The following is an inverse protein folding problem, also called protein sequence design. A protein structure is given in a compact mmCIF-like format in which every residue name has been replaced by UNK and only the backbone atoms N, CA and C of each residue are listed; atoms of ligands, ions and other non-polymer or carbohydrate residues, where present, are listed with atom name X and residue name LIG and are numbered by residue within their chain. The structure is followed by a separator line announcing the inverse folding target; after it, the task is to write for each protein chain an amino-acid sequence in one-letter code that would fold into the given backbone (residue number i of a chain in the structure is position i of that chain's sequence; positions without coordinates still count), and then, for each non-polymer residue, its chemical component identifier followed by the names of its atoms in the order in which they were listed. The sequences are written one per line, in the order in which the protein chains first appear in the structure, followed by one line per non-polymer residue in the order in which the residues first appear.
data_IF_009628671439
#
_entry.id   IF_009628671439
#
_cell.length_a   1.000
_cell.length_b   1.000
_cell.length_c   1.000
_cell.angle_alpha   90.00
_cell.angle_beta   90.00
_cell.angle_gamma   90.00
#
_symmetry.space_group_name_H-M   'P 1'
#
loop_
_entity.id
_entity.type
_entity.pdbx_description
1 polymer ?
#
# COMPACT_ATOMS: atom_id res chain seq x y z
N UNK A 1 13.87 15.32 12.69
CA UNK A 1 13.54 14.32 12.32
C UNK A 1 13.80 14.30 10.81
N UNK A 2 14.48 13.04 9.94
CA UNK A 2 15.07 13.48 8.65
C UNK A 2 14.11 13.58 7.38
N UNK A 3 13.99 14.11 6.64
CA UNK A 3 13.30 14.25 5.33
C UNK A 3 12.43 13.39 4.60
N UNK A 4 13.13 12.18 4.86
CA UNK A 4 12.55 10.81 4.25
C UNK A 4 11.28 10.53 5.32
N UNK A 5 11.57 10.57 6.77
CA UNK A 5 10.44 10.19 7.68
C UNK A 5 9.55 10.96 7.57
N UNK A 6 9.40 12.42 7.23
CA UNK A 6 8.21 12.91 6.89
C UNK A 6 7.71 12.98 5.54
N UNK A 7 8.22 12.19 4.59
CA UNK A 7 7.71 12.00 3.37
C UNK A 7 6.73 11.17 3.85
N UNK A 8 7.29 10.11 4.38
CA UNK A 8 6.76 8.40 4.53
C UNK A 8 5.56 8.76 5.46
N UNK A 9 5.03 9.53 6.48
CA UNK A 9 4.06 10.01 7.26
C UNK A 9 3.33 10.89 6.20
N UNK A 10 3.62 11.88 5.56
CA UNK A 10 2.65 12.45 4.48
C UNK A 10 2.22 10.96 3.33
N UNK A 11 2.89 10.27 2.69
CA UNK A 11 2.67 9.00 2.06
C UNK A 11 1.07 8.58 2.86
N UNK A 12 1.41 8.04 4.49
CA UNK A 12 0.71 7.17 4.96
C UNK A 12 -0.36 8.05 5.43
N UNK A 13 -0.86 9.66 5.46
CA UNK A 13 -1.77 10.05 5.84
C UNK A 13 -2.90 10.23 4.57
N UNK A 14 -1.89 10.22 3.25
CA UNK A 14 -3.01 10.44 1.77
C UNK A 14 -3.16 9.02 1.24
N UNK A 15 -2.82 8.13 2.26
CA UNK A 15 -3.53 6.61 1.96
C UNK A 15 -4.29 6.53 2.78
N UNK A 16 -4.41 6.82 4.06
CA UNK A 16 -5.12 6.77 5.15
C UNK A 16 -6.57 7.39 5.16
N UNK A 17 -6.17 8.59 4.33
CA UNK A 17 -7.65 9.55 4.12
C UNK A 17 -8.29 9.28 2.67
N UNK A 18 -7.57 8.56 1.89
CA UNK A 18 -8.47 8.15 0.48
C UNK A 18 -8.86 6.99 0.57
N UNK A 19 -8.00 5.62 1.67
CA UNK A 19 -9.15 4.57 1.95
C UNK A 19 -10.44 4.44 2.66
N UNK A 20 -10.67 6.09 3.10
CA UNK A 20 -11.70 6.17 3.52
C UNK A 20 -12.58 5.77 4.97
N UNK A 21 -13.88 5.74 5.19
CA UNK A 21 -14.21 4.92 6.02
C UNK A 21 -14.27 3.43 6.04
N UNK A 22 -13.53 2.96 4.82
CA UNK A 22 -13.48 1.41 4.62
C UNK A 22 -12.20 1.36 5.42
N UNK A 23 -12.78 0.44 6.47
CA UNK A 23 -11.90 -0.85 7.20
C UNK A 23 -10.64 -1.19 7.02
N UNK A 24 -9.14 -0.90 6.42
CA UNK A 24 -8.40 -1.13 6.63
C UNK A 24 -7.82 -1.39 7.67
N UNK A 25 -7.40 -2.89 7.85
CA UNK A 25 -7.16 -3.22 9.03
C UNK A 25 -5.68 -2.26 9.32
N UNK A 26 -4.87 -2.11 8.36
CA UNK A 26 -3.39 -1.60 8.46
C UNK A 26 -3.02 -1.28 6.99
N UNK A 27 -1.72 -0.38 6.93
CA UNK A 27 -1.49 -0.18 5.74
C UNK A 27 0.40 -0.17 6.26
N UNK A 28 1.23 -0.69 5.12
CA UNK A 28 2.32 -0.50 5.36
C UNK A 28 2.94 0.01 4.36
N UNK A 29 4.29 1.16 4.22
CA UNK A 29 5.23 1.40 2.98
C UNK A 29 6.17 0.29 2.70
N UNK A 30 6.07 -0.26 2.04
CA UNK A 30 7.73 -1.52 1.36
C UNK A 30 8.60 -0.93 0.31
N UNK A 31 9.48 -1.77 0.40
CA UNK A 31 10.13 -1.54 -1.15
C UNK A 31 10.13 -2.54 -1.53
N UNK A 32 10.62 -2.49 -2.81
CA UNK A 32 10.78 -3.91 -4.15
C UNK A 32 11.46 -5.29 -3.37
N UNK A 33 12.58 -5.22 -1.82
CA UNK A 33 12.71 -6.22 -1.34
C UNK A 33 11.55 -6.20 -0.24
N UNK A 34 10.05 -5.74 -0.35
CA UNK A 34 9.35 -6.34 0.58
C UNK A 34 9.87 -5.75 1.70
N UNK A 35 10.76 -4.56 2.14
CA UNK A 35 11.58 -4.19 3.38
C UNK A 35 10.25 -3.43 3.90
N UNK A 36 9.71 -3.64 5.14
CA UNK A 36 8.81 -2.43 5.82
C UNK A 36 9.81 -1.14 6.48
N UNK A 37 8.76 -0.10 5.57
CA UNK A 37 9.82 1.22 6.00
C UNK A 37 8.50 2.24 7.10
N UNK A 38 7.13 2.01 6.71
CA UNK A 38 6.64 2.41 7.69
C UNK A 38 5.23 1.98 7.93
N UNK A 39 4.49 1.63 9.10
CA UNK A 39 3.70 0.58 9.20
C UNK A 39 2.49 1.05 10.06
N UNK A 40 1.31 1.09 9.92
CA UNK A 40 0.13 1.29 10.76
C UNK A 40 -0.77 0.87 10.78
N UNK A 41 -1.43 0.11 12.20
CA UNK A 41 -2.50 -1.09 12.15
C UNK A 41 -2.02 -2.05 12.20
N UNK A 42 -2.63 -3.45 11.77
CA UNK A 42 -2.57 -4.60 11.84
C UNK A 42 -2.17 -4.45 10.33
N UNK A 43 -0.67 -5.04 9.97
CA UNK A 43 -0.09 -5.79 8.79
C UNK A 43 0.62 -6.73 9.64
N UNK A 44 0.26 -8.36 8.96
CA UNK A 44 1.26 -9.37 9.38
C UNK A 44 2.13 -9.66 8.29
N UNK A 45 3.39 -10.47 8.28
CA UNK A 45 3.96 -10.98 7.59
C UNK A 45 3.17 -11.89 6.23
N UNK A 46 2.87 -12.56 6.74
CA UNK A 46 1.94 -13.26 6.10
C UNK A 46 1.08 -13.10 4.79
N UNK A 47 0.78 -11.50 5.15
CA UNK A 47 -0.05 -10.88 4.11
C UNK A 47 1.07 -10.12 3.31
N UNK A 48 2.09 -9.94 3.35
CA UNK A 48 3.34 -9.36 2.63
C UNK A 48 3.77 -10.61 1.84
N UNK A 49 3.86 -11.69 2.59
CA UNK A 49 4.35 -12.44 1.63
C UNK A 49 4.50 -13.39 0.70
N UNK A 50 2.67 -12.88 0.23
CA UNK A 50 2.12 -13.25 -1.09
C UNK A 50 2.53 -12.80 -2.39
N UNK A 51 2.70 -11.56 -1.86
CA UNK A 51 3.12 -10.27 -2.95
C UNK A 51 4.74 -11.25 -3.29
N UNK A 52 5.78 -11.02 -2.26
CA UNK A 52 7.14 -11.43 -2.53
C UNK A 52 7.72 -12.41 -3.78
N UNK A 53 6.72 -12.82 -4.24
CA UNK A 53 7.18 -14.13 -5.02
C UNK A 53 6.98 -13.16 -6.89
N UNK A 54 6.26 -11.97 -6.93
CA UNK A 54 6.17 -11.17 -7.71
C UNK A 54 6.85 -10.56 -8.34
N UNK A 55 7.24 -10.03 -9.26
CA UNK A 55 8.53 -9.15 -10.09
C UNK A 55 7.63 -7.59 -9.76
N UNK A 56 8.22 -7.14 -8.45
CA UNK A 56 7.12 -5.66 -8.22
C UNK A 56 8.17 -4.98 -8.52
N UNK A 57 9.48 -5.16 -9.29
CA UNK A 57 10.43 -4.21 -9.84
C UNK A 57 9.90 -3.95 -11.36
N UNK A 58 9.19 -4.48 -11.67
CA UNK A 58 9.29 -4.74 -13.69
C UNK A 58 7.58 -3.44 -13.19
N UNK A 59 7.26 -3.29 -12.34
CA UNK A 59 5.74 -3.11 -12.35
C UNK A 59 6.04 -1.67 -12.51
N UNK A 60 5.08 -0.61 -13.54
CA UNK A 60 5.05 0.94 -13.75
C UNK A 60 4.51 1.58 -11.97
N UNK A 61 4.61 2.56 -12.53
CA UNK A 61 4.00 3.50 -11.08
C UNK A 61 2.52 3.34 -11.66
N UNK A 62 1.83 3.66 -10.37
CA UNK A 62 0.53 3.52 -10.27
C UNK A 62 0.09 1.82 -10.95
N UNK A 63 1.15 0.90 -10.96
CA UNK A 63 0.41 -0.71 -10.97
C UNK A 63 -0.15 -1.03 -9.80
N UNK A 64 -1.31 -1.73 -10.14
CA UNK A 64 -2.21 -2.38 -8.79
C UNK A 64 -2.30 -3.71 -8.78
N UNK A 65 -1.60 -4.60 -7.52
CA UNK A 65 -1.95 -5.74 -7.78
C UNK A 65 -2.45 -5.88 -6.53
N UNK A 66 -4.26 -6.90 -6.47
CA UNK A 66 -4.98 -7.46 -4.92
C UNK A 66 -5.23 -8.68 -5.60
N UNK A 67 -5.47 -8.87 -3.88
CA UNK A 67 -6.75 -10.24 -3.81
C UNK A 67 -7.97 -9.70 -2.78
N UNK A 68 -8.93 -11.04 -2.15
CA UNK A 68 -9.80 -10.15 -1.88
C UNK A 68 -9.67 -9.88 0.10
N UNK A 69 -8.57 -9.62 0.62
CA UNK A 69 -8.05 -8.66 1.65
C UNK A 69 -6.91 -8.15 1.81
N UNK A 70 -6.17 -7.66 0.63
CA UNK A 70 -5.25 -6.77 0.80
C UNK A 70 -5.07 -6.31 -1.02
N UNK A 71 -4.08 -5.45 -0.81
CA UNK A 71 -3.96 -4.48 -1.96
C UNK A 71 -2.35 -4.00 -1.85
N UNK A 72 -1.92 -4.03 -3.00
CA UNK A 72 -0.58 -3.28 -3.32
C UNK A 72 -0.06 -2.24 -4.64
N UNK A 73 -0.29 -1.19 -3.82
CA UNK A 73 0.17 -0.31 -4.93
C UNK A 73 1.69 0.32 -5.24
N UNK A 74 1.77 0.02 -6.47
CA UNK A 74 3.33 0.99 -7.10
C UNK A 74 2.81 2.52 -6.31
N UNK A 75 3.60 3.06 -5.83
CA UNK A 75 3.58 4.62 -5.99
C UNK A 75 5.04 5.05 -6.36
N UNK A 76 6.06 4.77 -6.91
CA UNK A 76 7.28 5.49 -6.92
C UNK A 76 8.22 3.89 -7.07
N UNK A 77 8.98 4.54 -8.16
CA UNK A 77 10.16 3.50 -8.46
C UNK A 77 10.57 1.99 -6.98
N UNK A 78 10.92 3.23 -6.28
CA UNK A 78 11.50 2.76 -5.01
C UNK A 78 10.00 2.22 -3.59
N UNK A 79 8.90 2.57 -4.15
CA UNK A 79 8.27 2.26 -2.66
C UNK A 79 7.04 1.59 -3.01
N UNK A 80 6.37 1.12 -2.57
CA UNK A 80 4.83 0.17 -2.72
C UNK A 80 3.94 0.69 -1.55
N UNK A 81 2.82 0.85 -1.69
CA UNK A 81 1.77 1.05 -0.68
C UNK A 81 1.33 -0.27 -0.31
N UNK A 82 1.04 -1.34 1.08
CA UNK A 82 0.71 -2.28 1.11
C UNK A 82 -0.43 -1.26 1.82
N UNK A 83 -1.75 -2.33 1.52
CA UNK A 83 -3.04 -1.91 2.31
C UNK A 83 -3.81 -3.63 2.94
N UNK A 84 -3.29 -3.88 3.84
CA UNK A 84 -5.06 -4.77 4.01
C UNK A 84 -5.82 -4.74 5.02
N UNK A 85 -7.10 -4.87 4.02
CA UNK A 85 -8.61 -4.99 4.74
C UNK A 85 -9.16 -5.35 5.61
N UNK A 86 -9.70 -5.17 6.35
CA UNK A 86 -10.42 -5.86 7.23
C UNK A 86 -11.89 -6.52 6.97
N UNK A 87 -12.49 -6.13 6.24
CA UNK A 87 -13.77 -7.12 5.42
C UNK A 87 -12.98 -7.17 4.15
N UNK A 88 -13.38 -8.69 3.17
CA UNK A 88 -13.24 -8.95 1.85
C UNK A 88 -14.41 -7.85 0.95
N UNK A 89 -13.82 -8.08 -0.34
CA UNK A 89 -14.48 -7.57 -1.08
C UNK A 89 -14.81 -5.74 -1.37
N UNK A 90 -13.97 -5.74 -0.76
CA UNK A 90 -13.82 -3.52 -0.91
C UNK A 90 -12.42 -3.35 -1.20
N UNK A 91 -11.02 -4.45 -1.40
CA UNK A 91 -10.01 -4.00 -2.16
C UNK A 91 -9.84 -3.34 -3.19
N UNK A 92 -10.52 -3.62 -4.08
CA UNK A 92 -10.53 -3.22 -5.79
C UNK A 92 -11.03 -1.78 -5.38
N UNK A 93 -11.96 -1.24 -5.23
CA UNK A 93 -12.79 -0.09 -5.12
C UNK A 93 -11.43 0.52 -4.48
N UNK A 94 -11.37 0.41 -3.20
CA UNK A 94 -10.35 1.16 -2.36
C UNK A 94 -8.84 1.52 -3.28
N UNK A 95 -8.53 0.72 -4.20
CA UNK A 95 -7.03 1.03 -4.78
C UNK A 95 -7.81 1.44 -6.13
N UNK A 96 -8.78 1.55 -6.83
CA UNK A 96 -9.21 2.07 -7.89
C UNK A 96 -9.34 3.85 -7.28
N UNK A 97 -9.40 4.05 -6.01
CA UNK A 97 -9.58 5.43 -5.62
C UNK A 97 -8.44 6.05 -5.41
N UNK A 98 -7.36 4.97 -4.85
CA UNK A 98 -6.02 6.12 -4.39
C UNK A 98 -5.15 5.51 -5.18
N UNK A 99 -5.26 4.63 -6.65
CA UNK A 99 -4.60 4.97 -7.62
C UNK A 99 -5.26 6.42 -8.68
N UNK A 100 -6.56 6.61 -8.80
CA UNK A 100 -7.07 7.92 -9.04
C UNK A 100 -6.34 9.34 -8.39
N UNK A 101 -6.05 9.29 -7.10
CA UNK A 101 -5.54 10.38 -6.58
C UNK A 101 -4.06 10.58 -6.83
N UNK A 102 -3.50 9.30 -6.90
CA UNK A 102 -2.16 9.47 -6.82
C UNK A 102 -1.58 9.92 -7.59
N UNK A 103 -2.24 9.62 -9.10
CA UNK A 103 -1.83 10.17 -10.92
C UNK A 103 -2.31 11.20 -11.14
N UNK A 104 -3.24 11.90 -10.08
CA UNK A 104 -3.94 13.32 -10.32
C UNK A 104 -2.89 14.87 -9.73
#
# INVERSE_FOLDING_TARGET
MSGLQELLERLMGVVESNLGRRRARGVAIVDDRFRVWAVRGGVRQEDLAKYSRLPVKELEVGSLIHDSRSFLLKVSDRFMVFVAMGENELSMVAAASLKGRINA
#
